data_IF_403445175335
#
_entry.id   IF_403445175335
#
_cell.length_a   1.000
_cell.length_b   1.000
_cell.length_c   1.000
_cell.angle_alpha   90.00
_cell.angle_beta   90.00
_cell.angle_gamma   90.00
#
_symmetry.space_group_name_H-M   'P 1'
#
loop_
_entity.id
_entity.type
_entity.pdbx_description
1 polymer ?
#
# COMPACT_ATOMS: atom_id res chain seq x y z
N UNK A 1 -13.77 3.44 11.89
CA UNK A 1 -13.75 5.01 12.14
C UNK A 1 -14.16 5.92 10.71
N UNK A 2 -13.56 5.42 9.80
CA UNK A 2 -14.76 6.62 8.46
C UNK A 2 -15.81 5.86 8.60
N UNK A 3 -16.99 6.76 8.83
CA UNK A 3 -18.70 6.43 8.49
C UNK A 3 -18.95 7.27 7.18
N UNK A 4 -18.59 8.08 6.78
CA UNK A 4 -18.63 9.29 6.08
C UNK A 4 -18.78 9.28 4.62
N UNK A 5 -17.67 8.12 4.26
CA UNK A 5 -17.04 7.45 3.33
C UNK A 5 -18.08 6.02 2.52
N UNK A 6 -18.62 6.43 1.83
CA UNK A 6 -19.87 5.39 1.28
C UNK A 6 -19.36 4.25 0.65
N UNK A 7 -18.03 4.36 -0.03
CA UNK A 7 -17.66 3.71 -1.09
C UNK A 7 -16.79 2.67 -0.20
N UNK A 8 -16.04 3.16 1.29
CA UNK A 8 -15.40 2.25 2.13
C UNK A 8 -16.17 1.60 3.31
N UNK A 9 -17.65 1.88 3.35
CA UNK A 9 -18.88 1.08 3.90
C UNK A 9 -19.05 0.07 2.84
N UNK A 10 -19.44 0.48 1.36
CA UNK A 10 -19.38 -0.59 0.59
C UNK A 10 -18.75 -1.60 0.59
N UNK A 11 -17.19 -1.06 0.64
CA UNK A 11 -15.93 -2.42 0.80
C UNK A 11 -16.09 -3.02 2.19
N UNK A 12 -16.34 -2.60 3.12
CA UNK A 12 -16.58 -3.21 4.39
C UNK A 12 -17.56 -4.56 4.27
N UNK A 13 -19.09 -3.82 3.59
CA UNK A 13 -20.06 -5.25 3.08
C UNK A 13 -19.69 -5.96 1.93
N UNK A 14 -19.09 -6.27 1.44
CA UNK A 14 -18.20 -6.52 0.13
C UNK A 14 -17.71 -7.63 0.63
N UNK A 15 -16.48 -7.51 1.83
CA UNK A 15 -15.61 -8.33 2.70
C UNK A 15 -16.60 -8.47 3.31
N UNK A 16 -17.31 -8.51 4.33
CA UNK A 16 -18.23 -9.46 5.20
C UNK A 16 -19.06 -10.37 4.17
N UNK A 17 -19.53 -10.22 3.03
CA UNK A 17 -20.67 -10.88 2.47
C UNK A 17 -19.43 -12.45 1.74
N UNK A 18 -17.68 -12.03 1.30
CA UNK A 18 -17.37 -12.85 0.94
C UNK A 18 -16.94 -13.99 1.96
N UNK A 19 -16.44 -13.30 3.50
CA UNK A 19 -16.36 -13.57 4.34
C UNK A 19 -17.97 -14.98 5.04
N UNK A 20 -18.80 -14.55 4.72
CA UNK A 20 -20.11 -15.38 5.49
C UNK A 20 -20.25 -16.06 4.14
N UNK A 21 -19.90 -15.90 3.02
CA UNK A 21 -20.14 -16.96 2.34
C UNK A 21 -19.30 -18.17 1.99
N UNK A 22 -18.01 -17.72 2.54
CA UNK A 22 -17.11 -18.51 3.04
C UNK A 22 -17.26 -19.30 4.59
N UNK A 23 -18.43 -19.38 4.83
CA UNK A 23 -19.22 -20.31 6.12
C UNK A 23 -18.61 -19.29 8.14
N UNK A 24 -18.27 -17.97 7.58
CA UNK A 24 -18.08 -17.27 8.34
C UNK A 24 -18.80 -16.91 9.20
N UNK A 25 -19.33 -16.50 10.46
CA UNK A 25 -19.74 -16.01 10.86
C UNK A 25 -19.15 -14.35 10.95
N UNK A 26 -19.38 -13.81 10.69
CA UNK A 26 -18.81 -12.41 10.75
C UNK A 26 -19.43 -10.99 11.01
N UNK A 27 -19.27 -10.22 12.22
CA UNK A 27 -19.14 -9.02 13.23
C UNK A 27 -18.49 -7.70 12.80
N UNK A 28 -18.72 -6.84 12.27
CA UNK A 28 -18.41 -5.40 11.88
C UNK A 28 -18.12 -4.51 13.55
N UNK A 29 -17.01 -4.80 14.24
CA UNK A 29 -16.65 -4.08 15.69
C UNK A 29 -15.82 -2.43 15.37
N UNK A 30 -16.21 -1.54 15.82
CA UNK A 30 -16.42 -0.30 15.50
C UNK A 30 -15.03 -0.20 16.92
N UNK A 31 -13.90 0.55 16.45
CA UNK A 31 -13.19 1.20 17.22
C UNK A 31 -13.62 2.78 17.37
N UNK A 32 -14.57 3.24 17.31
CA UNK A 32 -15.39 4.28 17.50
C UNK A 32 -15.67 4.78 19.03
N UNK A 33 -14.59 5.52 19.50
CA UNK A 33 -15.07 6.24 20.85
C UNK A 33 -16.38 6.64 21.04
N UNK A 34 -17.16 7.13 20.29
CA UNK A 34 -18.83 7.68 20.34
C UNK A 34 -19.64 6.70 19.62
N UNK A 35 -19.28 5.58 19.92
CA UNK A 35 -20.16 4.57 19.51
C UNK A 35 -20.84 3.63 20.74
N UNK A 36 -21.95 4.01 20.89
CA UNK A 36 -22.14 3.32 22.46
C UNK A 36 -23.38 2.02 21.84
N UNK A 37 -23.56 1.88 21.06
CA UNK A 37 -25.00 1.03 20.30
C UNK A 37 -25.00 1.15 18.88
N UNK A 38 -25.05 -0.50 18.60
CA UNK A 38 -25.63 -0.56 16.93
C UNK A 38 -26.00 0.25 16.15
N UNK A 39 -25.29 0.98 15.08
CA UNK A 39 -25.52 1.29 14.33
C UNK A 39 -25.68 0.98 13.23
N UNK A 40 -27.19 0.82 11.98
CA UNK A 40 -27.74 0.34 11.16
C UNK A 40 -26.87 2.15 10.03
N UNK A 41 -26.08 1.73 9.00
CA UNK A 41 -26.28 2.45 7.81
C UNK A 41 -26.55 1.94 6.48
N UNK A 42 -27.14 2.64 5.83
CA UNK A 42 -27.87 2.04 4.91
C UNK A 42 -27.12 2.75 3.54
N UNK A 43 -26.62 1.78 2.51
CA UNK A 43 -25.83 2.02 1.38
C UNK A 43 -26.13 1.85 0.16
N UNK A 44 -25.66 2.74 -0.87
CA UNK A 44 -26.57 2.92 -2.10
C UNK A 44 -26.36 1.94 -2.50
N UNK A 45 -25.88 0.97 -2.37
CA UNK A 45 -26.30 -0.61 -2.76
C UNK A 45 -27.03 -1.08 -2.47
N UNK A 46 -28.78 -0.44 -1.30
CA UNK A 46 -29.98 -1.12 -1.06
C UNK A 46 -29.41 -2.11 0.05
N UNK A 47 -27.59 -2.17 0.39
CA UNK A 47 -27.41 -2.89 1.39
C UNK A 47 -27.26 -2.27 2.91
N UNK A 48 -27.59 -3.07 4.33
CA UNK A 48 -27.39 -2.90 5.26
C UNK A 48 -26.08 -3.15 5.96
N UNK A 49 -24.98 -1.76 6.33
CA UNK A 49 -23.92 -2.56 7.36
C UNK A 49 -24.41 -2.13 8.65
N UNK A 50 -24.52 -3.21 10.00
CA UNK A 50 -24.51 -2.92 10.88
C UNK A 50 -23.08 -2.61 11.81
N UNK A 51 -22.77 -1.35 12.47
CA UNK A 51 -21.19 -1.11 13.24
C UNK A 51 -21.50 -1.21 14.83
N UNK A 52 -21.25 -1.80 15.09
CA UNK A 52 -21.43 -2.20 16.86
C UNK A 52 -20.26 -1.81 17.55
N UNK A 53 -20.37 -1.26 18.79
CA UNK A 53 -19.36 -1.23 19.50
C UNK A 53 -18.19 -2.22 19.80
N UNK A 54 -16.95 -2.13 19.63
CA UNK A 54 -15.92 -3.21 20.27
C UNK A 54 -16.11 -3.32 21.51
N UNK A 55 -15.99 -4.40 22.19
CA UNK A 55 -15.86 -4.32 23.57
C UNK A 55 -14.63 -5.77 23.57
N UNK A 56 -14.20 -5.22 25.19
CA UNK A 56 -13.07 -6.35 25.81
C UNK A 56 -13.82 -7.30 26.81
N UNK A 57 -13.60 -8.18 27.36
CA UNK A 57 -13.88 -8.92 28.06
C UNK A 57 -12.28 -10.17 28.71
N UNK A 58 -11.58 -9.50 29.85
CA UNK A 58 -10.64 -10.08 29.42
C UNK A 58 -9.56 -9.97 28.41
N UNK A 59 -8.75 -10.84 28.22
CA UNK A 59 -8.18 -11.15 27.26
C UNK A 59 -9.03 -11.37 25.77
N UNK A 60 -10.25 -11.31 25.28
CA UNK A 60 -10.95 -11.54 23.86
C UNK A 60 -11.68 -9.74 23.93
N UNK A 61 -11.87 -9.65 22.88
CA UNK A 61 -12.55 -8.67 21.75
C UNK A 61 -13.76 -9.09 21.58
N UNK A 62 -14.61 -8.45 21.02
CA UNK A 62 -15.68 -9.14 20.20
C UNK A 62 -17.24 -7.69 20.49
N UNK A 63 -18.19 -7.96 20.01
CA UNK A 63 -19.33 -6.82 19.72
C UNK A 63 -20.78 -7.71 20.81
N UNK A 64 -21.21 -7.44 21.69
CA UNK A 64 -21.98 -7.35 22.62
C UNK A 64 -21.34 -9.42 23.09
N UNK A 65 -22.28 -10.02 23.02
CA UNK A 65 -21.58 -11.32 23.57
C UNK A 65 -21.46 -12.36 22.20
N UNK A 66 -21.16 -11.22 21.38
CA UNK A 66 -20.23 -12.08 20.22
C UNK A 66 -18.63 -12.04 19.98
N UNK A 67 -17.93 -13.15 20.79
CA UNK A 67 -16.29 -13.40 20.76
C UNK A 67 -15.86 -14.02 19.77
N UNK A 68 -15.44 -13.69 18.80
CA UNK A 68 -14.82 -14.09 17.26
C UNK A 68 -13.88 -15.31 18.06
N UNK A 69 -12.85 -16.43 16.89
CA UNK A 69 -11.77 -17.04 17.02
C UNK A 69 -10.81 -16.16 16.55
N UNK A 70 -10.86 -15.20 15.75
CA UNK A 70 -10.24 -14.27 14.90
C UNK A 70 -10.70 -13.09 14.64
N UNK A 71 -10.06 -12.15 14.90
CA UNK A 71 -9.79 -10.49 14.45
C UNK A 71 -9.04 -10.04 13.17
N UNK A 72 -9.62 -9.58 11.88
CA UNK A 72 -9.38 -9.10 10.62
C UNK A 72 -9.63 -7.60 11.04
N UNK A 73 -8.50 -6.96 10.39
CA UNK A 73 -8.27 -5.74 10.83
C UNK A 73 -8.62 -4.96 9.33
N UNK A 74 -9.81 -4.69 9.14
CA UNK A 74 -9.65 -3.52 7.61
C UNK A 74 -9.38 -2.32 8.21
N UNK A 75 -8.33 -2.23 8.92
CA UNK A 75 -8.44 -0.69 9.30
C UNK A 75 -6.63 -0.81 9.77
N UNK A 76 -5.85 0.22 9.12
CA UNK A 76 -4.19 -0.03 9.04
C UNK A 76 -3.71 0.44 10.08
N UNK A 77 -4.11 1.08 11.29
CA UNK A 77 -3.87 1.82 12.62
C UNK A 77 -2.91 2.51 12.35
N UNK A 78 -2.93 3.54 11.51
CA UNK A 78 -1.70 4.54 11.34
C UNK A 78 -1.91 5.43 12.38
N UNK A 79 -3.07 5.89 12.95
CA UNK A 79 -3.03 6.91 14.14
C UNK A 79 -2.83 6.27 15.63
N UNK A 80 -1.90 5.01 15.49
CA UNK A 80 -1.61 4.45 17.21
C UNK A 80 -2.63 2.76 16.90
N UNK A 81 -1.44 2.06 17.96
CA UNK A 81 -1.80 0.94 18.42
C UNK A 81 -2.65 1.00 19.07
N UNK A 82 -4.31 0.55 18.94
CA UNK A 82 -5.29 0.66 19.98
C UNK A 82 -4.88 -0.26 21.06
N UNK A 83 -4.47 0.40 22.55
CA UNK A 83 -4.60 -0.69 23.74
C UNK A 83 -5.75 -1.67 23.80
N UNK A 84 -6.97 -1.47 23.47
CA UNK A 84 -8.11 -2.60 23.34
C UNK A 84 -7.65 -3.91 22.65
N UNK A 85 -6.77 -3.44 21.36
CA UNK A 85 -6.28 -4.96 20.88
C UNK A 85 -5.03 -5.47 21.37
N UNK A 86 -4.17 -4.80 22.20
CA UNK A 86 -2.99 -5.73 22.93
C UNK A 86 -3.27 -6.49 23.72
N UNK A 87 -2.50 -7.64 23.61
CA UNK A 87 -2.61 -8.95 24.23
C UNK A 87 -3.84 -9.66 24.89
N UNK A 88 -4.44 -10.39 23.23
CA UNK A 88 -5.80 -11.05 23.30
C UNK A 88 -5.23 -12.45 22.45
N UNK A 89 -6.12 -12.81 23.00
CA UNK A 89 -6.01 -14.62 23.01
C UNK A 89 -6.13 -14.91 21.47
N UNK A 90 -7.13 -14.00 20.74
CA UNK A 90 -7.66 -14.22 19.56
C UNK A 90 -6.52 -14.19 18.36
N UNK A 91 -6.69 -14.44 17.31
CA UNK A 91 -5.71 -14.71 16.39
C UNK A 91 -6.34 -12.77 15.82
N UNK A 92 -5.25 -11.96 15.43
CA UNK A 92 -5.12 -10.58 14.96
C UNK A 92 -4.36 -10.69 13.73
N UNK A 93 -5.20 -10.70 12.42
CA UNK A 93 -4.81 -10.68 11.38
C UNK A 93 -5.14 -9.28 10.43
N UNK A 94 -3.46 -8.55 9.75
CA UNK A 94 -2.32 -9.00 10.30
C UNK A 94 -2.39 -8.70 11.93
N UNK A 95 -1.49 -9.31 12.37
CA UNK A 95 -0.43 -9.20 13.63
C UNK A 95 -0.31 -7.75 14.18
N UNK A 96 -0.76 -7.49 15.12
CA UNK A 96 -0.49 -5.74 15.30
C UNK A 96 0.89 -5.13 15.60
N UNK A 97 1.90 -6.08 15.63
CA UNK A 97 3.34 -5.79 15.45
C UNK A 97 3.72 -5.39 14.10
N UNK A 98 2.51 -5.47 12.92
CA UNK A 98 2.61 -5.03 11.71
C UNK A 98 2.19 -3.72 11.77
N UNK A 99 1.52 -3.09 12.70
CA UNK A 99 1.08 -1.69 12.59
C UNK A 99 2.02 -0.68 12.30
N UNK A 100 1.14 0.29 11.21
CA UNK A 100 1.80 1.39 10.25
C UNK A 100 2.62 2.26 11.55
N UNK A 101 2.34 2.19 12.42
CA UNK A 101 3.52 3.27 13.67
C UNK A 101 4.64 2.50 13.42
N UNK A 102 5.17 1.64 13.46
CA UNK A 102 6.44 0.94 13.88
C UNK A 102 7.18 0.55 12.34
N UNK A 103 6.62 0.25 11.54
CA UNK A 103 6.70 -0.27 10.20
C UNK A 103 7.71 0.84 9.12
N UNK A 104 9.00 0.17 8.78
CA UNK A 104 9.64 1.86 7.94
C UNK A 104 9.24 0.81 6.21
N UNK A 105 9.04 1.65 5.27
CA UNK A 105 8.98 1.38 4.20
C UNK A 105 10.48 1.11 3.64
N UNK A 106 11.11 1.36 4.02
CA UNK A 106 12.13 0.74 3.44
C UNK A 106 12.92 -0.87 3.51
N UNK A 107 12.64 -1.24 5.32
CA UNK A 107 12.35 -2.82 5.20
C UNK A 107 11.55 -3.75 4.06
N UNK A 108 10.29 -2.19 3.60
CA UNK A 108 9.64 -4.00 2.70
C UNK A 108 10.46 -3.73 1.44
N UNK A 109 10.78 -2.58 1.45
CA UNK A 109 11.32 -2.96 -0.21
C UNK A 109 12.79 -3.16 -0.29
N UNK A 110 13.28 -3.70 1.04
CA UNK A 110 14.30 -4.76 1.30
C UNK A 110 13.99 -5.76 0.94
N UNK A 111 12.94 -6.64 1.69
CA UNK A 111 12.72 -7.63 1.02
C UNK A 111 11.71 -7.67 -0.16
N UNK A 112 11.35 -7.04 -0.74
CA UNK A 112 11.07 -6.70 -2.66
C UNK A 112 11.83 -6.83 -3.10
N UNK A 113 13.15 -6.18 -3.00
CA UNK A 113 13.94 -6.14 -4.29
C UNK A 113 15.01 -7.45 -3.55
N UNK A 114 15.05 -8.31 -2.22
CA UNK A 114 15.65 -9.89 -2.55
C UNK A 114 14.65 -10.56 -3.07
N UNK A 115 13.29 -10.39 -3.07
CA UNK A 115 12.58 -11.64 -4.02
C UNK A 115 12.47 -11.11 -5.03
N UNK A 116 12.70 -10.44 -6.27
CA UNK A 116 12.70 -9.60 -6.88
C UNK A 116 14.10 -10.07 -7.68
N UNK A 117 15.26 -10.05 -7.22
CA UNK A 117 16.13 -10.69 -7.55
C UNK A 117 16.45 -11.41 -7.47
N UNK A 118 16.08 -12.37 -6.42
CA UNK A 118 16.00 -14.08 -6.87
C UNK A 118 14.73 -14.46 -8.03
N UNK A 119 14.01 -14.11 -7.72
CA UNK A 119 12.88 -14.48 -9.21
C UNK A 119 13.64 -13.94 -10.95
N UNK A 120 14.22 -12.85 -10.66
CA UNK A 120 14.89 -12.33 -11.76
C UNK A 120 16.20 -13.04 -12.48
N UNK A 121 16.85 -13.70 -11.53
CA UNK A 121 17.56 -14.90 -11.70
C UNK A 121 17.37 -16.20 -12.48
N UNK A 122 15.98 -16.55 -11.54
CA UNK A 122 15.18 -17.86 -12.01
C UNK A 122 14.61 -17.67 -13.38
N UNK A 123 13.89 -16.84 -13.78
CA UNK A 123 13.49 -15.97 -14.92
C UNK A 123 14.69 -15.80 -16.25
N UNK A 124 16.13 -14.86 -15.89
CA UNK A 124 17.22 -14.68 -16.77
C UNK A 124 16.54 -13.27 -17.21
N UNK A 125 15.85 -12.72 -16.16
CA UNK A 125 15.87 -11.22 -16.79
C UNK A 125 16.94 -9.86 -16.12
N UNK A 126 16.59 -8.37 -16.20
CA UNK A 126 17.21 -7.77 -15.81
C UNK A 126 16.39 -7.25 -14.45
N UNK A 127 16.71 -7.43 -13.23
CA UNK A 127 15.97 -6.96 -11.87
C UNK A 127 15.46 -5.81 -11.81
N UNK A 128 15.78 -4.31 -12.58
CA UNK A 128 15.44 -3.38 -12.68
C UNK A 128 14.21 -3.22 -13.38
N UNK A 129 13.55 -4.45 -14.42
CA UNK A 129 12.40 -4.32 -15.21
C UNK A 129 11.08 -4.25 -14.19
N UNK A 130 11.41 -5.33 -12.69
CA UNK A 130 10.69 -5.37 -11.25
C UNK A 130 11.27 -4.49 -10.37
N UNK A 131 11.97 -4.05 -10.23
CA UNK A 131 12.15 -3.73 -8.73
C UNK A 131 12.85 -2.23 -9.46
N UNK A 132 11.82 -1.13 -8.28
CA UNK A 132 12.36 0.39 -8.23
C UNK A 132 13.65 0.46 -7.65
N UNK A 133 14.49 1.26 -7.84
CA UNK A 133 15.55 1.78 -6.87
C UNK A 133 15.20 2.31 -5.64
N UNK A 134 15.43 2.22 -4.10
CA UNK A 134 14.80 2.91 -3.15
C UNK A 134 16.29 2.84 -1.78
N UNK A 135 16.23 4.18 -1.67
CA UNK A 135 17.15 4.56 -1.02
C UNK A 135 16.46 4.79 0.93
N UNK A 136 16.85 5.15 1.67
CA UNK A 136 16.54 5.83 2.82
C UNK A 136 17.45 6.97 2.64
N UNK A 137 16.69 8.05 3.68
CA UNK A 137 17.45 9.43 3.94
C UNK A 137 17.06 9.12 5.07
N UNK A 138 17.80 10.59 6.28
CA UNK A 138 17.45 10.32 7.48
C UNK A 138 17.15 11.32 8.20
N UNK A 139 16.99 11.79 9.22
CA UNK A 139 15.76 12.59 9.58
C UNK A 139 15.82 13.84 8.94
N UNK A 140 14.35 14.49 8.11
CA UNK A 140 14.77 15.81 7.22
C UNK A 140 14.04 16.83 8.43
N UNK A 141 14.04 17.77 8.91
CA UNK A 141 13.06 19.25 9.38
C UNK A 141 12.80 20.03 7.98
N UNK A 142 11.55 20.07 7.34
CA UNK A 142 11.11 20.91 6.45
C UNK A 142 10.98 22.29 6.78
N UNK A 143 10.82 22.15 8.31
CA UNK A 143 10.20 23.68 8.40
C UNK A 143 11.62 24.42 9.09
N UNK A 144 12.47 23.76 9.53
CA UNK A 144 14.11 24.39 9.71
C UNK A 144 14.59 23.94 9.01
N UNK A 145 14.36 23.29 7.71
CA UNK A 145 15.60 23.51 6.54
C UNK A 145 16.53 22.31 6.82
N UNK A 146 16.26 21.68 7.96
CA UNK A 146 17.54 20.70 7.97
C UNK A 146 17.40 19.35 7.13
N UNK A 147 18.74 18.75 6.99
CA UNK A 147 18.75 17.38 6.21
C UNK A 147 18.66 17.64 4.91
N UNK A 148 18.26 18.77 4.39
CA UNK A 148 17.36 18.68 3.13
C UNK A 148 18.86 18.79 2.19
N UNK A 149 20.07 19.17 2.25
CA UNK A 149 21.40 18.49 1.60
C UNK A 149 21.05 16.76 1.29
N UNK A 150 21.40 16.65 2.79
CA UNK A 150 21.33 15.29 2.43
C UNK A 150 19.98 14.44 1.42
N UNK A 151 18.90 14.61 1.69
CA UNK A 151 17.95 14.27 0.73
C UNK A 151 18.22 14.92 -1.05
N UNK A 152 19.06 15.94 -0.74
CA UNK A 152 18.45 16.22 -2.32
C UNK A 152 19.95 15.59 -2.83
N UNK A 153 21.16 14.97 -1.86
CA UNK A 153 21.49 13.92 -2.76
C UNK A 153 21.18 12.48 -2.70
N UNK A 154 20.75 12.00 -2.02
CA UNK A 154 19.56 11.17 -2.33
C UNK A 154 18.82 10.91 -3.40
N UNK A 155 18.38 12.07 -4.04
CA UNK A 155 17.25 12.58 -4.98
C UNK A 155 18.35 12.69 -6.05
N UNK A 156 20.14 13.20 -6.51
CA UNK A 156 21.08 13.10 -7.18
C UNK A 156 21.10 11.91 -7.74
N UNK A 157 21.63 10.69 -6.73
CA UNK A 157 21.58 9.16 -6.90
C UNK A 157 20.77 8.21 -7.42
N UNK A 158 19.56 8.50 -7.09
CA UNK A 158 18.70 7.85 -7.82
C UNK A 158 18.34 8.18 -8.93
N UNK A 159 18.28 9.70 -9.31
CA UNK A 159 18.37 10.00 -10.77
C UNK A 159 19.17 9.68 -11.54
N UNK A 160 20.80 9.77 -11.19
CA UNK A 160 21.77 9.13 -12.40
C UNK A 160 21.86 7.96 -12.39
N UNK A 161 21.38 7.21 -11.42
CA UNK A 161 21.38 5.52 -11.62
C UNK A 161 19.90 5.26 -12.27
N UNK A 162 18.93 6.16 -12.17
CA UNK A 162 17.76 5.92 -13.23
C UNK A 162 18.06 6.16 -14.90
N UNK A 163 18.79 7.71 -14.77
CA UNK A 163 19.55 7.59 -15.67
C UNK A 163 20.25 6.51 -16.47
N UNK A 164 21.08 6.14 -15.98
CA UNK A 164 22.02 5.06 -16.65
C UNK A 164 21.07 3.55 -17.11
N UNK A 165 20.11 3.02 -15.85
CA UNK A 165 19.00 2.19 -16.24
C UNK A 165 18.36 2.13 -17.87
N UNK A 166 17.98 3.55 -17.87
CA UNK A 166 16.71 3.66 -18.68
C UNK A 166 18.09 4.21 -20.33
N UNK A 167 19.32 4.45 -20.12
CA UNK A 167 19.61 4.56 -21.02
C UNK A 167 20.15 3.06 -21.71
N UNK A 168 20.48 2.20 -20.89
CA UNK A 168 20.89 1.01 -21.21
C UNK A 168 19.31 -0.04 -21.92
N UNK A 169 18.64 0.68 -21.14
CA UNK A 169 17.38 -0.20 -21.71
C UNK A 169 16.80 0.48 -23.26
N UNK A 170 16.58 1.46 -23.43
CA UNK A 170 16.54 2.60 -24.60
C UNK A 170 15.58 3.19 -24.21
N UNK A 171 15.48 3.66 -22.83
CA UNK A 171 14.06 4.52 -22.59
C UNK A 171 14.30 5.90 -22.86
N UNK A 172 13.24 6.90 -23.08
CA UNK A 172 13.62 8.06 -23.97
C UNK A 172 12.89 9.59 -22.96
N UNK A 173 12.54 8.33 -21.22
CA UNK A 173 11.33 9.74 -21.21
C UNK A 173 12.53 9.63 -19.95
N UNK A 174 12.00 10.99 -19.27
CA UNK A 174 12.85 12.01 -18.23
C UNK A 174 12.97 11.29 -16.85
N UNK A 175 14.22 10.99 -16.02
CA UNK A 175 14.26 10.32 -14.66
C UNK A 175 13.67 11.03 -13.70
N UNK A 176 12.51 10.42 -12.94
CA UNK A 176 11.84 11.34 -11.74
C UNK A 176 12.16 10.27 -10.39
N UNK A 177 12.39 11.14 -9.69
CA UNK A 177 12.38 10.28 -8.02
C UNK A 177 11.13 10.62 -7.11
N UNK A 178 10.72 9.77 -6.63
CA UNK A 178 9.22 9.83 -5.55
C UNK A 178 9.84 10.01 -4.01
N UNK A 179 9.94 11.32 -3.35
CA UNK A 179 10.03 11.76 -2.16
C UNK A 179 9.30 11.19 -0.96
N UNK A 180 9.45 9.95 -0.34
CA UNK A 180 8.00 9.78 0.53
C UNK A 180 8.89 9.88 2.18
N UNK A 181 8.06 10.05 2.92
CA UNK A 181 7.86 9.59 4.57
C UNK A 181 8.84 7.80 4.17
N UNK A 182 9.46 7.47 5.17
CA UNK A 182 9.67 6.06 5.31
C UNK A 182 8.63 5.49 6.31
N UNK A 183 8.20 6.67 7.47
CA UNK A 183 6.81 5.91 8.12
C UNK A 183 5.75 6.27 8.03
N UNK A 184 4.68 5.86 8.41
CA UNK A 184 3.58 5.39 8.49
C UNK A 184 3.00 7.09 7.74
N UNK A 185 2.20 7.24 6.91
CA UNK A 185 1.93 9.28 6.69
C UNK A 185 0.37 9.40 5.71
N UNK A 186 -0.46 7.69 5.78
CA UNK A 186 -2.04 8.01 5.02
C UNK A 186 -1.72 8.68 3.49
N UNK A 187 -0.34 8.20 2.52
CA UNK A 187 -0.52 9.22 1.28
C UNK A 187 0.12 10.60 1.31
N UNK A 188 0.55 10.67 3.02
CA UNK A 188 0.86 12.43 2.95
C UNK A 188 2.28 12.79 3.03
N UNK A 189 2.73 13.38 2.80
CA UNK A 189 4.59 13.94 2.68
C UNK A 189 5.26 13.41 1.40
N UNK A 190 4.68 12.75 0.35
CA UNK A 190 4.62 12.84 -1.12
C UNK A 190 5.00 13.87 -1.87
N UNK A 191 6.31 13.55 -2.51
CA UNK A 191 6.10 14.43 -4.23
C UNK A 191 7.28 14.01 -5.42
N UNK A 192 6.70 13.82 -5.99
CA UNK A 192 7.46 13.54 -7.58
C UNK A 192 8.61 15.08 -7.48
N UNK A 193 9.67 14.91 -7.97
CA UNK A 193 11.21 15.66 -8.22
C UNK A 193 11.65 14.83 -9.18
N UNK A 194 12.67 15.98 -10.31
CA UNK A 194 13.10 15.79 -11.48
C UNK A 194 14.36 16.15 -11.96
N UNK A 195 14.73 16.81 -10.57
CA UNK A 195 16.54 17.89 -10.14
C UNK A 195 16.30 17.90 -8.42
N UNK A 196 17.38 17.77 -8.00
CA UNK A 196 17.95 18.08 -6.34
C UNK A 196 17.40 18.97 -5.96
N UNK A 197 17.60 19.84 -7.20
CA UNK A 197 17.55 21.37 -6.63
C UNK A 197 16.25 21.95 -6.00
N UNK A 198 15.04 21.16 -6.32
CA UNK A 198 13.84 21.22 -5.98
C UNK A 198 13.22 20.93 -4.70
N UNK A 199 14.17 20.24 -3.97
CA UNK A 199 14.38 20.09 -2.56
C UNK A 199 14.88 21.16 -1.78
N UNK A 200 16.34 21.73 -2.80
CA UNK A 200 17.14 22.82 -1.58
C UNK A 200 16.08 24.18 -1.38
N UNK A 201 14.86 24.21 -2.87
CA UNK A 201 14.25 25.26 -3.04
C UNK A 201 12.74 25.10 -3.07
N UNK A 202 12.48 24.41 -1.68
CA UNK A 202 11.10 23.73 -1.27
C UNK A 202 10.41 25.12 -1.03
N UNK A 203 9.09 25.57 -1.43
CA UNK A 203 8.26 27.01 -1.33
C UNK A 203 7.96 26.54 0.11
N UNK A 204 7.36 27.18 0.56
CA UNK A 204 6.11 27.09 2.12
C UNK A 204 5.21 26.45 2.36
N UNK A 205 4.51 25.99 1.04
CA UNK A 205 3.46 25.52 1.05
C UNK A 205 4.06 23.72 0.55
N UNK A 206 4.89 23.36 -0.24
CA UNK A 206 5.38 22.57 0.18
C UNK A 206 6.57 22.06 0.76
N UNK A 207 6.62 22.91 1.65
CA UNK A 207 7.52 22.43 2.89
C UNK A 207 6.38 21.69 4.15
N UNK A 208 5.15 22.96 4.59
CA UNK A 208 4.35 22.10 5.00
C UNK A 208 3.47 20.73 4.55
N UNK A 209 3.51 20.40 3.14
CA UNK A 209 2.91 19.46 2.81
C UNK A 209 4.10 18.22 3.24
N UNK A 210 5.10 18.49 3.02
CA UNK A 210 6.36 17.42 3.39
C UNK A 210 6.62 17.43 4.51
N UNK A 211 6.42 18.44 5.64
CA UNK A 211 5.96 17.97 7.28
C UNK A 211 4.64 17.47 7.95
N UNK A 212 3.59 17.30 7.02
CA UNK A 212 2.19 16.92 7.60
C UNK A 212 2.35 15.68 7.90
N UNK A 213 2.30 15.64 9.15
CA UNK A 213 1.31 13.76 9.59
C UNK A 213 0.10 13.97 10.21
N UNK A 214 -0.51 12.82 10.79
CA UNK A 214 -1.46 12.62 11.13
C UNK A 214 -1.02 12.46 12.44
N UNK A 215 -2.01 13.46 13.44
CA UNK A 215 -1.98 13.23 14.87
C UNK A 215 -0.74 13.81 15.50
N UNK A 216 0.01 14.74 14.50
CA UNK A 216 1.31 15.32 14.94
C UNK A 216 2.58 14.28 15.21
N UNK A 217 2.26 13.48 14.64
CA UNK A 217 3.56 12.42 14.38
C UNK A 217 4.52 13.17 13.02
N UNK A 218 5.55 13.82 13.70
CA UNK A 218 6.66 14.38 12.50
C UNK A 218 7.25 13.44 11.81
N UNK A 219 6.97 13.36 10.12
CA UNK A 219 7.48 12.62 9.44
C UNK A 219 8.96 12.80 9.05
N UNK A 220 9.81 12.34 10.36
CA UNK A 220 11.86 12.91 10.16
C UNK A 220 12.00 11.56 8.99
N UNK A 221 11.83 10.44 9.51
CA UNK A 221 12.66 9.61 8.34
C UNK A 221 12.02 9.50 7.23
N UNK A 222 12.97 9.86 5.96
CA UNK A 222 12.61 10.01 4.50
C UNK A 222 12.98 9.01 3.67
N UNK A 223 12.24 8.84 2.48
CA UNK A 223 13.08 7.96 1.52
C UNK A 223 12.90 8.66 0.30
N UNK A 224 14.10 8.15 -0.58
CA UNK A 224 13.64 8.72 -2.05
C UNK A 224 13.57 7.21 -2.92
N UNK A 225 12.61 7.20 -3.73
CA UNK A 225 12.50 5.94 -5.03
C UNK A 225 12.40 6.39 -6.23
N UNK A 226 13.06 5.63 -6.90
CA UNK A 226 12.33 5.80 -8.24
C UNK A 226 11.27 6.11 -8.96
N UNK A 227 11.03 6.74 -9.41
CA UNK A 227 9.92 6.79 -9.88
C UNK A 227 9.46 6.02 -11.42
N UNK A 228 8.05 5.48 -11.24
CA UNK A 228 8.01 4.33 -12.24
C UNK A 228 6.36 5.34 -12.95
N UNK A 229 6.91 5.16 -14.13
CA UNK A 229 5.95 5.88 -14.99
C UNK A 229 4.59 5.06 -15.34
N UNK A 230 3.32 5.29 -15.53
CA UNK A 230 2.05 4.71 -15.55
C UNK A 230 1.90 5.83 -17.58
N UNK A 231 1.83 5.09 -18.14
CA UNK A 231 1.60 5.16 -19.54
C UNK A 231 0.34 4.76 -19.88
N UNK A 232 -0.47 3.46 -19.09
CA UNK A 232 -1.54 2.96 -19.23
C UNK A 232 -2.83 4.11 -19.04
N UNK A 233 -3.94 3.88 -20.30
CA UNK A 233 -5.01 5.05 -20.43
C UNK A 233 -6.23 4.32 -20.54
N UNK A 234 -7.16 4.66 -19.78
CA UNK A 234 -8.79 4.04 -19.84
C UNK A 234 -9.24 5.58 -20.20
N UNK A 235 -10.38 5.26 -21.18
CA UNK A 235 -10.72 6.48 -21.95
C UNK A 235 -10.57 7.82 -22.18
N UNK A 236 -8.45 7.93 -22.25
CA UNK A 236 -8.00 8.78 -22.31
C UNK A 236 -7.50 9.65 -20.79
N UNK A 237 -7.67 9.02 -19.91
CA UNK A 237 -7.30 9.58 -18.93
C UNK A 237 -6.25 8.29 -18.37
N UNK A 238 -5.03 8.99 -17.72
CA UNK A 238 -4.25 8.04 -17.05
C UNK A 238 -5.12 7.13 -15.96
N UNK A 239 -4.31 5.61 -16.08
CA UNK A 239 -5.06 4.59 -15.18
C UNK A 239 -3.36 3.77 -14.74
N UNK A 240 -3.98 3.10 -13.23
CA UNK A 240 -3.10 2.32 -12.54
C UNK A 240 -3.88 0.88 -12.02
N UNK A 241 -3.04 -0.24 -12.55
CA UNK A 241 -3.96 -1.35 -12.15
C UNK A 241 -3.72 -1.46 -10.32
N UNK A 242 -4.79 -2.01 -9.86
CA UNK A 242 -4.80 -2.34 -8.32
C UNK A 242 -5.12 -4.28 -8.63
N UNK A 243 -4.28 -4.59 -7.89
CA UNK A 243 -4.79 -6.45 -8.08
C UNK A 243 -5.01 -6.40 -6.75
N UNK A 244 -6.00 -7.91 -6.37
CA UNK A 244 -6.67 -8.05 -5.05
C UNK A 244 -5.95 -9.51 -5.08
N UNK A 245 -5.71 -9.78 -3.78
CA UNK A 245 -4.96 -11.19 -3.63
C UNK A 245 -6.13 -11.55 -1.85
N UNK A 246 -6.60 -13.13 -1.96
CA UNK A 246 -6.63 -14.03 -1.00
C UNK A 246 -6.01 -14.98 -0.71
N UNK A 247 -5.32 -14.57 0.54
CA UNK A 247 -4.27 -15.89 0.76
C UNK A 247 -3.15 -15.89 -0.79
N UNK A 248 -2.83 -16.93 -1.51
CA UNK A 248 -1.50 -16.73 -2.36
C UNK A 248 -2.22 -16.40 -3.90
N UNK A 249 -3.49 -16.11 -3.71
CA UNK A 249 -4.55 -16.75 -5.06
C UNK A 249 -4.80 -14.78 -5.25
N UNK A 250 -4.85 -14.63 -6.59
CA UNK A 250 -4.68 -13.30 -7.38
C UNK A 250 -6.72 -13.53 -7.31
N UNK A 251 -7.65 -12.83 -6.98
CA UNK A 251 -8.94 -13.03 -6.96
C UNK A 251 -9.75 -11.86 -8.07
N UNK A 252 -8.72 -10.98 -8.12
CA UNK A 252 -9.33 -9.72 -9.26
C UNK A 252 -8.32 -8.46 -8.73
N UNK A 253 -9.82 -7.28 -8.80
CA UNK A 253 -9.03 -6.09 -8.89
C UNK A 253 -9.59 -5.01 -9.54
N UNK A 254 -8.93 -3.41 -10.27
CA UNK A 254 -9.39 -2.76 -9.84
C UNK A 254 -8.87 -1.52 -10.73
N UNK A 255 -8.88 -0.87 -11.95
CA UNK A 255 -8.04 0.40 -12.63
C UNK A 255 -8.33 1.24 -11.82
N UNK A 256 -7.33 2.20 -11.10
CA UNK A 256 -7.71 3.59 -10.48
C UNK A 256 -7.11 4.77 -11.94
N UNK A 257 -8.56 5.31 -12.02
CA UNK A 257 -8.43 6.32 -13.29
C UNK A 257 -8.16 7.46 -12.41
N UNK A 258 -7.59 8.62 -13.25
CA UNK A 258 -7.57 9.92 -12.88
C UNK A 258 -7.12 10.98 -13.91
N UNK A 259 -8.63 11.58 -14.57
CA UNK A 259 -8.83 12.38 -16.00
C UNK A 259 -7.75 13.73 -15.57
N UNK A 260 -7.54 14.31 -14.20
CA UNK A 260 -6.22 15.68 -14.02
C UNK A 260 -4.78 15.19 -13.64
N UNK A 261 -4.32 14.19 -14.27
CA UNK A 261 -3.17 13.82 -13.56
C UNK A 261 -2.50 12.97 -14.69
N UNK A 262 -1.33 13.31 -14.58
CA UNK A 262 0.01 12.76 -15.89
C UNK A 262 0.83 11.37 -15.04
N UNK A 263 1.58 11.12 -16.26
CA UNK A 263 2.00 9.53 -16.02
C UNK A 263 3.15 9.54 -14.96
N UNK A 264 3.31 10.71 -13.95
CA UNK A 264 4.39 10.82 -13.25
C UNK A 264 3.87 10.88 -11.89
N UNK A 265 2.41 11.66 -11.50
CA UNK A 265 1.76 11.48 -10.70
C UNK A 265 0.93 10.78 -9.82
N UNK A 266 1.09 10.74 -8.48
CA UNK A 266 0.59 10.21 -7.84
C UNK A 266 -1.26 10.33 -7.94
N UNK A 267 -1.82 8.58 -8.80
CA UNK A 267 -3.12 8.72 -8.81
C UNK A 267 -3.98 8.99 -7.65
N UNK A 268 -3.80 8.31 -6.66
CA UNK A 268 -4.32 8.20 -5.36
C UNK A 268 -4.10 9.53 -4.86
N UNK A 269 -5.25 10.38 -5.32
CA UNK A 269 -5.71 11.99 -5.40
C UNK A 269 -7.12 12.27 -5.21
N UNK A 270 -7.91 12.71 -4.79
CA UNK A 270 -9.10 13.57 -4.93
C UNK A 270 -9.33 13.82 -6.35
N UNK A 271 -10.30 13.18 -6.46
CA UNK A 271 -11.31 13.01 -8.00
C UNK A 271 -10.75 12.13 -8.99
N UNK A 272 -10.13 10.68 -8.20
CA UNK A 272 -10.12 9.44 -9.02
C UNK A 272 -11.53 8.69 -9.01
N UNK A 273 -11.58 7.89 -9.63
CA UNK A 273 -12.35 6.98 -9.78
C UNK A 273 -11.73 5.61 -10.05
N UNK A 274 -12.50 4.47 -10.19
CA UNK A 274 -11.96 3.32 -9.81
C UNK A 274 -13.24 2.55 -11.40
N UNK A 275 -12.40 1.78 -11.63
CA UNK A 275 -12.92 0.77 -13.12
C UNK A 275 -12.81 -0.33 -13.27
N UNK A 276 -13.48 -1.42 -13.16
CA UNK A 276 -13.61 -3.02 -13.08
C UNK A 276 -11.93 -3.29 -13.67
N UNK A 277 -11.54 -3.79 -13.42
CA UNK A 277 -10.40 -4.62 -14.15
C UNK A 277 -11.08 -6.27 -14.10
N UNK A 278 -11.46 -6.69 -14.89
CA UNK A 278 -12.58 -7.70 -15.69
C UNK A 278 -11.21 -9.20 -15.29
N UNK A 279 -10.71 -9.59 -14.40
CA UNK A 279 -9.96 -10.79 -14.09
C UNK A 279 -10.47 -11.62 -14.53
N UNK A 280 -12.22 -11.77 -14.80
CA UNK A 280 -12.46 -13.17 -14.97
C UNK A 280 -11.82 -14.01 -15.56
N UNK A 281 -10.85 -14.08 -16.81
CA UNK A 281 -10.81 -14.66 -17.51
C UNK A 281 -9.19 -14.96 -17.63
N UNK A 282 -8.61 -14.08 -17.06
CA UNK A 282 -7.26 -13.65 -17.60
C UNK A 282 -6.11 -14.17 -16.24
N UNK A 283 -6.41 -14.13 -14.91
CA UNK A 283 -5.04 -14.41 -14.00
C UNK A 283 -4.72 -15.16 -13.68
N UNK A 284 -5.37 -16.50 -13.88
CA UNK A 284 -4.73 -17.77 -13.46
C UNK A 284 -3.80 -18.30 -14.48
N UNK A 285 -4.56 -18.08 -16.03
CA UNK A 285 -3.66 -18.79 -16.81
C UNK A 285 -2.98 -18.02 -17.79
N UNK A 286 -1.68 -17.86 -18.57
CA UNK A 286 -1.64 -17.24 -19.86
C UNK A 286 -1.75 -18.21 -20.91
N UNK A 287 -2.06 -17.18 -22.27
CA UNK A 287 -2.41 -17.58 -23.19
C UNK A 287 -0.68 -17.91 -23.92
N UNK A 288 -0.42 -18.83 -23.89
CA UNK A 288 0.97 -19.45 -25.16
C UNK A 288 1.23 -19.03 -26.33
N UNK A 289 -0.16 -19.22 -27.02
CA UNK A 289 -0.08 -19.45 -27.96
C UNK A 289 -0.97 -17.48 -28.73
N UNK A 290 -0.98 -16.55 -27.89
CA UNK A 290 -1.56 -15.12 -28.01
C UNK A 290 0.16 -14.70 -27.77
N UNK A 291 0.01 -13.23 -28.45
CA UNK A 291 0.94 -12.15 -28.02
C UNK A 291 1.24 -11.92 -27.23
N UNK A 292 2.45 -11.81 -26.17
CA UNK A 292 3.30 -12.02 -25.30
C UNK A 292 2.14 -10.32 -24.43
N UNK A 293 2.04 -9.52 -25.20
CA UNK A 293 1.42 -8.43 -24.70
C UNK A 293 -0.66 -8.25 -24.90
N UNK A 294 -0.55 -9.34 -25.16
CA UNK A 294 -1.81 -10.00 -25.12
C UNK A 294 -2.38 -9.91 -23.68
N UNK A 295 -3.77 -9.42 -23.46
CA UNK A 295 -4.77 -9.76 -22.23
C UNK A 295 -4.88 -10.51 -21.49
N UNK A 296 -4.58 -11.63 -21.52
CA UNK A 296 -4.12 -12.74 -20.81
C UNK A 296 -2.82 -12.63 -20.53
N UNK A 297 -2.16 -12.38 -21.01
CA UNK A 297 -0.40 -12.48 -20.53
C UNK A 297 0.10 -11.21 -20.00
N UNK A 298 -0.56 -10.16 -20.58
CA UNK A 298 -0.93 -9.08 -19.41
C UNK A 298 -1.02 -8.83 -17.97
N UNK A 299 -2.10 -9.54 -18.19
CA UNK A 299 -2.56 -9.86 -16.51
C UNK A 299 -2.35 -11.16 -15.64
N UNK A 300 -2.08 -11.76 -16.25
CA UNK A 300 -1.11 -13.17 -16.11
C UNK A 300 0.63 -12.19 -15.01
N UNK A 301 1.18 -11.89 -16.06
CA UNK A 301 2.32 -10.44 -15.68
C UNK A 301 2.38 -9.76 -14.19
N UNK A 302 0.95 -8.84 -14.51
CA UNK A 302 0.24 -7.92 -13.26
C UNK A 302 0.02 -9.05 -11.78
N UNK A 303 -0.15 -9.94 -12.30
CA UNK A 303 -0.45 -11.03 -10.84
C UNK A 303 0.75 -11.77 -10.65
N UNK A 304 1.80 -12.05 -11.25
CA UNK A 304 3.26 -12.69 -11.03
C UNK A 304 3.42 -11.09 -10.28
N UNK A 305 4.08 -10.11 -10.36
CA UNK A 305 4.60 -8.67 -10.01
C UNK A 305 3.64 -8.62 -8.05
N UNK A 306 3.02 -8.55 -8.87
CA UNK A 306 1.50 -8.77 -7.13
C UNK A 306 1.81 -10.10 -6.12
N UNK A 307 2.52 -10.92 -6.61
CA UNK A 307 2.69 -12.29 -6.08
C UNK A 307 3.75 -12.12 -5.45
N UNK A 308 4.92 -11.12 -5.72
CA UNK A 308 6.32 -11.25 -5.52
C UNK A 308 6.08 -10.32 -4.56
N UNK A 309 5.63 -9.08 -4.29
CA UNK A 309 4.98 -8.13 -3.43
C UNK A 309 4.33 -8.98 -2.11
N UNK A 310 3.82 -9.89 -2.62
CA UNK A 310 3.06 -10.56 -1.50
C UNK A 310 4.34 -11.50 -0.75
N UNK A 311 5.05 -12.21 -1.48
CA UNK A 311 6.07 -12.57 -0.68
C UNK A 311 6.86 -11.78 0.09
N UNK A 312 7.13 -10.86 -0.47
CA UNK A 312 8.06 -10.11 0.36
C UNK A 312 6.99 -9.69 1.40
N UNK A 313 5.94 -8.85 1.44
CA UNK A 313 5.23 -8.64 2.59
C UNK A 313 5.14 -10.32 3.54
N UNK A 314 5.23 -11.21 3.42
CA UNK A 314 4.83 -12.77 3.86
C UNK A 314 6.36 -12.43 5.21
N UNK A 315 7.24 -11.98 4.18
CA UNK A 315 8.46 -12.34 4.72
C UNK A 315 8.92 -11.23 5.63
N UNK A 316 8.24 -10.03 5.26
CA UNK A 316 8.51 -9.37 6.56
C UNK A 316 7.65 -9.48 8.15
N UNK A 317 6.43 -9.88 7.13
CA UNK A 317 5.39 -10.05 8.63
C UNK A 317 6.00 -11.71 9.63
N UNK A 318 6.95 -12.47 8.90
CA UNK A 318 7.57 -13.10 9.70
C UNK A 318 8.80 -12.64 10.46
N UNK A 319 9.69 -12.26 9.76
CA UNK A 319 11.06 -11.66 10.33
C UNK A 319 10.51 -10.73 11.56
N UNK A 320 9.70 -9.64 11.17
CA UNK A 320 8.76 -8.97 12.75
C UNK A 320 7.93 -10.24 13.73
N UNK A 321 8.06 -11.15 13.87
CA UNK A 321 6.99 -12.72 14.66
C UNK A 321 8.82 -13.15 15.20
N UNK A 322 8.62 -13.39 16.86
CA UNK A 322 9.62 -12.97 17.59
C UNK A 322 9.97 -15.38 17.33
N UNK A 323 9.09 -16.12 16.33
CA UNK A 323 9.11 -17.34 16.31
C UNK A 323 9.40 -17.79 14.95
N UNK A 324 9.37 -17.14 14.18
CA UNK A 324 10.08 -16.89 12.66
C UNK A 324 10.60 -18.09 12.23
N UNK A 325 10.32 -19.24 11.57
CA UNK A 325 11.61 -20.38 11.53
C UNK A 325 12.47 -20.15 10.57
N UNK A 326 13.92 -19.77 10.61
CA UNK A 326 15.22 -19.40 10.08
C UNK A 326 15.83 -18.10 10.71
N UNK A 327 15.28 -17.93 12.07
CA UNK A 327 16.15 -17.33 13.07
C UNK A 327 17.21 -18.29 13.67
N UNK A 328 18.19 -18.85 13.17
CA UNK A 328 19.21 -19.22 14.30
C UNK A 328 20.11 -18.10 14.34
N UNK A 329 20.24 -17.52 15.54
CA UNK A 329 21.42 -16.69 15.97
C UNK A 329 23.11 -17.30 15.48
#
# INVERSE_FOLDING_TARGET
NHTRNTFYLENLKALQNILCADGYETRIGSLRPDLDHPMEIELPSAQTLTLEPLVRRGDRVGVADFFPCAVLLNNDLSSGRPTILENIEQVLLPPLDMGWVNRYKTHHFEHYTRVAHAFAELIEIDPWIITPLSIQCGPVDFKKREGLNCLAGAVNMVLEQTAEAYQRHGVDDTPFAVVKSDRGTYGMAIMSVQDPDQILNLNKKQRNKMSSGKEGLVAHQMMVQEGVYTFETLKGAVAEPVVYMIGPRVVGGFYRVHTGKSATDNLNAPGMHFEPLSFAEACALPDQQAAPDAAPNRFYAYGVVARLALVAAAREICEAKPNCPGHSQ
#
